data_IF_007732402516
#
_entry.id   IF_007732402516
#
_cell.length_a   1.000
_cell.length_b   1.000
_cell.length_c   1.000
_cell.angle_alpha   90.00
_cell.angle_beta   90.00
_cell.angle_gamma   90.00
#
_symmetry.space_group_name_H-M   'P 1'
#
loop_
_entity.id
_entity.type
_entity.pdbx_description
1 polymer ?
#
# COMPACT_ATOMS: atom_id res chain seq x y z
N UNK A 1 -18.95 35.71 0.97
CA UNK A 1 -19.25 34.14 1.27
C UNK A 1 -17.39 33.66 1.52
N UNK A 2 -16.62 33.89 2.72
CA UNK A 2 -15.17 33.62 2.78
C UNK A 2 -15.26 32.38 2.39
N UNK A 3 -15.73 31.20 3.70
CA UNK A 3 -15.60 29.99 3.84
C UNK A 3 -16.31 29.19 2.51
N UNK A 4 -16.98 29.81 1.75
CA UNK A 4 -17.22 28.82 0.75
C UNK A 4 -16.11 28.90 -0.44
N UNK A 5 -15.21 30.17 -0.42
CA UNK A 5 -14.18 30.35 -0.96
C UNK A 5 -13.21 29.27 -0.36
N UNK A 6 -12.69 29.47 0.61
CA UNK A 6 -11.61 28.20 1.19
C UNK A 6 -12.31 26.90 1.13
N UNK A 7 -13.09 26.39 1.53
CA UNK A 7 -13.72 25.34 0.99
C UNK A 7 -13.64 24.56 -0.39
N UNK A 8 -14.05 25.86 -1.70
CA UNK A 8 -13.21 25.82 -2.75
C UNK A 8 -11.92 25.36 -3.45
N UNK A 9 -11.34 26.34 -2.16
CA UNK A 9 -9.43 25.89 -2.00
C UNK A 9 -9.30 24.65 -2.06
N UNK A 10 -9.77 23.90 -0.92
CA UNK A 10 -9.70 22.96 -0.26
C UNK A 10 -9.60 21.61 -1.23
N UNK A 11 -10.16 22.23 -2.23
CA UNK A 11 -10.76 20.94 -3.50
C UNK A 11 -9.63 20.96 -4.88
N UNK A 12 -9.24 21.98 -4.84
CA UNK A 12 -7.91 22.57 -5.77
C UNK A 12 -6.80 22.46 -5.14
N UNK A 13 -6.63 22.28 -4.18
CA UNK A 13 -5.04 22.14 -3.30
C UNK A 13 -4.53 20.91 -3.42
N UNK A 14 -3.41 20.58 -4.05
CA UNK A 14 -3.03 19.57 -4.00
C UNK A 14 -2.55 18.54 -2.55
N UNK A 15 -3.12 17.50 -2.39
CA UNK A 15 -3.06 16.96 -0.91
C UNK A 15 -1.26 16.75 -0.46
N UNK A 16 -0.75 16.90 0.05
CA UNK A 16 0.65 16.48 0.65
C UNK A 16 0.60 15.47 0.87
N UNK A 17 1.24 14.55 -0.03
CA UNK A 17 0.75 12.83 0.60
C UNK A 17 2.30 12.89 1.39
N UNK A 18 2.36 13.16 2.45
CA UNK A 18 3.71 13.10 3.47
C UNK A 18 4.59 11.79 3.01
N UNK A 19 5.76 11.78 2.74
CA UNK A 19 6.71 10.34 2.53
C UNK A 19 7.18 9.62 3.51
N UNK A 20 6.88 9.81 4.64
CA UNK A 20 7.34 9.79 5.97
C UNK A 20 7.65 8.41 6.04
N UNK A 21 8.30 7.35 6.56
CA UNK A 21 8.55 6.12 6.98
C UNK A 21 7.00 5.68 7.51
N UNK A 22 6.55 6.26 8.70
CA UNK A 22 5.47 5.81 8.89
C UNK A 22 4.16 6.04 7.55
N UNK A 23 4.20 6.95 7.00
CA UNK A 23 2.75 6.98 6.09
C UNK A 23 3.03 5.75 5.29
N UNK A 24 4.44 4.93 4.90
CA UNK A 24 4.57 4.05 4.27
C UNK A 24 3.63 2.84 4.71
N UNK A 25 3.67 2.82 6.71
CA UNK A 25 3.06 1.73 6.84
C UNK A 25 1.68 1.06 6.89
N UNK A 26 1.09 2.54 6.43
CA UNK A 26 -0.30 2.60 5.92
C UNK A 26 -0.80 1.99 4.51
N UNK A 27 0.32 1.35 3.79
CA UNK A 27 0.53 0.20 2.57
C UNK A 27 -0.06 -0.88 3.26
N UNK A 28 0.39 -1.44 4.58
CA UNK A 28 0.01 -3.08 4.73
C UNK A 28 -1.03 -3.46 4.81
N UNK A 29 -2.18 -2.30 5.58
CA UNK A 29 -3.64 -2.35 5.70
C UNK A 29 -4.60 -3.14 4.08
N UNK A 30 -3.90 -1.92 3.22
CA UNK A 30 -4.21 -2.47 2.45
C UNK A 30 -3.58 -3.47 0.98
N UNK A 31 -2.62 -3.70 1.02
CA UNK A 31 -2.10 -5.04 0.95
C UNK A 31 -2.62 -6.67 1.62
N UNK A 32 -3.08 -6.27 2.58
CA UNK A 32 -3.69 -7.50 3.24
C UNK A 32 -4.99 -7.72 3.00
N UNK A 33 -5.89 -6.29 2.58
CA UNK A 33 -7.10 -6.61 1.93
C UNK A 33 -7.04 -7.44 0.75
N UNK A 34 -6.47 -6.69 -0.36
CA UNK A 34 -5.95 -7.34 -1.25
C UNK A 34 -4.95 -8.42 -1.44
N UNK A 35 -4.81 -9.02 -0.42
CA UNK A 35 -4.49 -10.82 -0.33
C UNK A 35 -5.09 -11.12 -0.26
N UNK A 36 -6.02 -11.14 0.96
CA UNK A 36 -7.55 -11.53 1.32
C UNK A 36 -8.43 -11.85 0.14
N UNK A 37 -8.55 -10.81 -0.66
CA UNK A 37 -9.70 -10.62 -1.44
C UNK A 37 -9.08 -11.37 -3.09
N UNK A 38 -8.12 -11.41 -2.99
CA UNK A 38 -7.54 -12.31 -4.43
C UNK A 38 -7.00 -13.56 -3.56
N UNK A 39 -6.93 -14.07 -2.74
CA UNK A 39 -6.80 -15.50 -2.20
C UNK A 39 -8.53 -16.28 -2.06
N UNK A 40 -9.22 -15.12 -1.76
CA UNK A 40 -10.44 -16.45 -1.27
C UNK A 40 -11.42 -15.83 -2.83
N UNK A 41 -11.28 -15.63 -3.64
CA UNK A 41 -11.88 -15.55 -5.38
C UNK A 41 -11.01 -16.58 -6.11
N UNK A 42 -10.09 -16.26 -5.85
CA UNK A 42 -9.00 -17.80 -6.46
C UNK A 42 -9.21 -18.81 -5.92
N UNK A 43 -9.43 -19.04 -4.58
CA UNK A 43 -9.64 -20.78 -4.25
C UNK A 43 -11.18 -21.04 -4.29
N UNK A 44 -10.85 -22.37 -4.87
CA UNK A 44 -12.40 -23.05 -5.16
C UNK A 44 -13.00 -23.67 -3.82
N UNK A 45 -12.20 -23.97 -3.06
CA UNK A 45 -12.71 -24.60 -1.80
C UNK A 45 -11.42 -24.24 -0.67
N UNK A 46 -12.48 -23.20 0.42
CA UNK A 46 -12.05 -22.05 1.33
C UNK A 46 -11.89 -23.46 2.51
N UNK A 47 -10.68 -23.86 2.83
CA UNK A 47 -10.64 -24.79 4.16
C UNK A 47 -9.60 -23.32 4.41
N UNK A 48 -9.81 -23.34 5.83
CA UNK A 48 -9.57 -21.62 6.79
C UNK A 48 -7.74 -21.57 6.99
N UNK A 49 -7.37 -23.23 7.84
CA UNK A 49 -5.73 -23.06 7.84
C UNK A 49 -5.13 -22.95 6.54
N UNK A 50 -5.14 -23.40 5.56
CA UNK A 50 -4.78 -23.09 4.03
C UNK A 50 -4.96 -21.78 3.56
N UNK A 51 -6.33 -21.54 3.57
CA UNK A 51 -6.52 -19.89 3.23
C UNK A 51 -5.25 -19.28 4.02
N UNK A 52 -5.43 -19.39 5.67
CA UNK A 52 -5.26 -18.18 6.22
C UNK A 52 -3.47 -18.02 5.93
N UNK A 53 -2.54 -19.55 5.80
CA UNK A 53 -1.44 -19.73 5.42
C UNK A 53 -1.07 -18.77 4.00
N UNK A 54 -1.89 -19.05 3.27
CA UNK A 54 -1.72 -18.63 1.80
C UNK A 54 -1.36 -17.06 1.31
N UNK A 55 -2.86 -16.63 2.28
CA UNK A 55 -2.58 -14.94 2.69
C UNK A 55 -2.04 -14.01 3.37
N UNK A 56 -1.24 -15.36 4.57
CA UNK A 56 -0.05 -14.78 4.42
C UNK A 56 1.46 -14.62 4.08
N UNK A 57 1.29 -15.66 3.14
CA UNK A 57 2.43 -15.98 2.71
C UNK A 57 2.57 -14.95 1.14
N UNK A 58 1.42 -14.39 0.58
CA UNK A 58 0.78 -13.25 0.10
C UNK A 58 1.63 -12.32 0.06
N UNK A 59 0.77 -11.65 1.41
CA UNK A 59 1.51 -10.61 2.04
C UNK A 59 2.87 -10.48 2.13
N UNK A 60 3.36 -11.32 2.37
CA UNK A 60 4.60 -11.31 3.04
C UNK A 60 5.31 -11.13 1.95
N UNK A 61 5.15 -11.64 0.78
CA UNK A 61 5.92 -11.86 -0.65
C UNK A 61 5.80 -10.43 -1.39
N UNK A 62 4.91 -9.66 -1.54
CA UNK A 62 4.26 -8.72 -1.88
C UNK A 62 4.51 -7.74 -0.97
N UNK A 63 4.75 -7.28 0.13
CA UNK A 63 5.62 -6.71 0.81
C UNK A 63 7.38 -6.59 1.29
N UNK A 64 7.95 -7.71 0.73
CA UNK A 64 9.32 -7.91 0.39
C UNK A 64 9.42 -7.26 -0.80
N UNK A 65 9.21 -7.85 -2.12
CA UNK A 65 9.18 -6.85 -3.24
C UNK A 65 9.22 -5.68 -3.13
N UNK A 66 8.02 -4.93 -2.26
CA UNK A 66 7.92 -3.59 -2.20
C UNK A 66 8.98 -2.81 -1.34
N UNK A 67 9.43 -3.45 -0.70
CA UNK A 67 10.77 -2.94 0.29
C UNK A 67 11.78 -3.38 -0.54
N UNK A 68 12.09 -4.26 -1.55
CA UNK A 68 13.45 -4.32 -1.95
C UNK A 68 13.37 -2.96 -2.99
N UNK A 69 12.02 -3.06 -3.48
CA UNK A 69 11.77 -2.01 -4.92
C UNK A 69 11.96 -0.27 -4.42
N UNK A 70 11.75 -0.03 -3.25
CA UNK A 70 12.21 1.08 -2.75
C UNK A 70 13.85 1.21 -2.20
N UNK A 71 13.79 0.35 -1.54
CA UNK A 71 15.60 0.11 -1.58
C UNK A 71 16.32 0.39 -3.21
N UNK A 72 15.80 -0.06 -3.98
CA UNK A 72 16.74 -0.50 -5.22
C UNK A 72 16.54 0.83 -5.59
N UNK A 73 15.22 1.50 -5.47
CA UNK A 73 14.84 2.95 -6.14
C UNK A 73 16.12 4.07 -5.35
N UNK A 74 16.17 3.80 -3.95
CA UNK A 74 17.00 5.04 -3.47
C UNK A 74 18.08 4.64 -3.71
N UNK A 75 18.51 3.52 -4.24
CA UNK A 75 20.00 3.71 -4.32
C UNK A 75 20.72 3.94 -5.80
N UNK A 76 19.19 3.63 -6.78
CA UNK A 76 19.16 4.97 -7.93
C UNK A 76 20.09 5.84 -8.14
N UNK A 77 18.66 6.40 -7.30
CA UNK A 77 18.93 8.06 -7.04
C UNK A 77 19.76 8.65 -6.66
N UNK A 78 20.30 7.89 -5.19
CA UNK A 78 21.77 7.91 -5.12
C UNK A 78 22.91 7.86 -6.14
N UNK A 79 23.10 6.93 -7.15
CA UNK A 79 23.74 6.94 -7.91
C UNK A 79 23.89 8.41 -9.20
N UNK A 80 22.92 8.65 -9.33
CA UNK A 80 22.38 9.68 -10.09
C UNK A 80 22.48 11.14 -9.57
N UNK A 81 22.59 11.46 -8.21
CA UNK A 81 22.30 12.65 -7.57
C UNK A 81 24.14 12.63 -7.01
#
# INVERSE_FOLDING_TARGET
MPELFALLASFTRPIEIGTTPTSILWMFPLLASISIVYKATKMRVLFWDRFLREVVVLLLTVSLFMIITAVALNIIVWWFT
#
